data_IF_059188631492
#
_entry.id   IF_059188631492
#
_cell.length_a   1.000
_cell.length_b   1.000
_cell.length_c   1.000
_cell.angle_alpha   90.00
_cell.angle_beta   90.00
_cell.angle_gamma   90.00
#
_symmetry.space_group_name_H-M   'P 1'
#
loop_
_entity.id
_entity.type
_entity.pdbx_description
1 polymer ?
#
# COMPACT_ATOMS: atom_id res chain seq x y z
N UNK A 1 -5.49 -23.41 3.06
CA UNK A 1 -5.47 -24.12 1.83
C UNK A 1 -5.84 -23.04 0.67
N UNK A 2 -5.65 -23.29 -0.22
CA UNK A 2 -5.39 -22.85 -1.29
C UNK A 2 -6.75 -21.78 -1.65
N UNK A 3 -8.01 -21.98 -1.01
CA UNK A 3 -8.61 -20.97 -1.09
C UNK A 3 -8.67 -19.64 -1.08
N UNK A 4 -8.14 -19.35 -0.23
CA UNK A 4 -7.80 -18.07 0.42
C UNK A 4 -6.93 -17.25 -0.82
N UNK A 5 -6.36 -17.79 -1.48
CA UNK A 5 -5.31 -17.04 -2.12
C UNK A 5 -6.33 -16.27 -3.31
N UNK A 6 -7.23 -17.21 -4.10
CA UNK A 6 -8.13 -15.97 -4.56
C UNK A 6 -9.11 -14.80 -4.35
N UNK A 7 -9.19 -15.26 -2.61
CA UNK A 7 -9.82 -14.18 -1.99
C UNK A 7 -8.51 -12.92 -2.39
N UNK A 8 -7.30 -13.14 -1.39
CA UNK A 8 -6.25 -12.08 -1.60
C UNK A 8 -6.38 -11.46 -2.94
N UNK A 9 -6.20 -12.12 -4.40
CA UNK A 9 -5.91 -11.68 -5.50
C UNK A 9 -7.10 -11.14 -5.76
N UNK A 10 -8.38 -10.97 -5.52
CA UNK A 10 -10.17 -10.23 -5.81
C UNK A 10 -9.75 -8.90 -5.07
N UNK A 11 -9.08 -8.74 -3.82
CA UNK A 11 -9.13 -8.06 -2.55
C UNK A 11 -7.73 -6.72 -3.92
N UNK A 12 -6.92 -7.66 -4.18
CA UNK A 12 -5.93 -6.69 -5.17
C UNK A 12 -6.59 -5.86 -6.43
N UNK A 13 -7.40 -6.56 -6.70
CA UNK A 13 -7.82 -5.78 -8.23
C UNK A 13 -8.54 -5.39 -7.66
N UNK A 14 -9.50 -5.50 -7.14
CA UNK A 14 -10.32 -4.21 -6.69
C UNK A 14 -9.36 -2.84 -6.27
N UNK A 15 -8.52 -3.06 -5.57
CA UNK A 15 -7.71 -2.05 -4.99
C UNK A 15 -7.32 -1.40 -6.25
N UNK A 16 -6.79 -2.48 -7.56
CA UNK A 16 -6.18 -1.42 -8.19
C UNK A 16 -7.38 -0.47 -9.19
N UNK A 17 -7.89 -1.23 -9.55
CA UNK A 17 -9.55 -0.82 -9.91
C UNK A 17 -9.71 0.69 -9.34
N UNK A 18 -9.79 0.85 -8.43
CA UNK A 18 -10.37 1.93 -7.86
C UNK A 18 -9.39 2.98 -7.86
N UNK A 19 -7.72 2.66 -7.97
CA UNK A 19 -7.03 3.69 -8.11
C UNK A 19 -6.77 4.11 -9.18
N UNK A 20 -7.02 3.15 -10.32
CA UNK A 20 -7.27 3.85 -11.28
C UNK A 20 -8.28 4.95 -11.60
N UNK A 21 -9.31 4.55 -11.39
CA UNK A 21 -10.68 5.36 -11.56
C UNK A 21 -9.90 6.88 -10.65
N UNK A 22 -9.42 6.80 -9.49
CA UNK A 22 -9.37 8.21 -8.86
C UNK A 22 -8.02 8.65 -9.41
N UNK A 23 -7.31 8.29 -10.21
CA UNK A 23 -6.64 8.56 -11.09
C UNK A 23 -7.10 9.60 -12.26
N UNK A 24 -7.92 9.01 -12.70
CA UNK A 24 -8.38 10.29 -13.77
C UNK A 24 -9.07 11.40 -13.06
N UNK A 25 -9.78 11.39 -11.94
CA UNK A 25 -10.44 12.40 -11.62
C UNK A 25 -9.02 13.20 -10.59
N UNK A 26 -8.30 12.61 -10.36
CA UNK A 26 -6.79 13.69 -9.80
C UNK A 26 -6.24 14.41 -11.03
N UNK A 27 -5.99 13.53 -11.91
CA UNK A 27 -5.31 13.79 -12.84
C UNK A 27 -3.74 14.23 -12.49
N UNK A 28 -2.77 14.07 -11.59
CA UNK A 28 -1.71 15.44 -10.96
C UNK A 28 -1.01 13.51 -10.45
N UNK A 29 -1.36 13.49 -8.88
CA UNK A 29 0.13 12.18 -9.23
C UNK A 29 -0.78 10.76 -8.79
N UNK A 30 -1.63 10.01 -9.36
CA UNK A 30 -2.52 9.11 -9.27
C UNK A 30 -1.48 7.73 -8.97
N UNK A 31 -0.41 7.80 -9.60
CA UNK A 31 0.51 6.45 -9.03
C UNK A 31 0.74 6.65 -7.84
N UNK A 32 1.53 7.99 -7.60
CA UNK A 32 2.00 8.11 -5.97
C UNK A 32 0.97 8.08 -5.17
N UNK A 33 -0.35 8.47 -5.13
CA UNK A 33 -1.33 8.42 -4.44
C UNK A 33 -1.64 6.57 -4.44
N UNK A 34 -1.83 6.14 -5.51
CA UNK A 34 -2.00 4.84 -5.15
C UNK A 34 -0.99 3.78 -4.37
N UNK A 35 0.50 4.59 -4.87
CA UNK A 35 1.16 3.90 -3.76
C UNK A 35 0.75 3.66 -2.37
N UNK A 36 0.66 4.80 -1.77
CA UNK A 36 0.19 4.89 -0.40
C UNK A 36 -0.77 4.43 0.05
N UNK A 37 -2.05 4.56 -0.96
CA UNK A 37 -2.74 3.30 -0.55
C UNK A 37 -2.57 1.53 -0.79
N UNK A 38 -1.17 1.63 -1.30
CA UNK A 38 -1.22 -0.04 -1.43
C UNK A 38 -0.28 -0.21 0.07
N UNK A 39 0.34 0.80 0.01
CA UNK A 39 1.83 0.92 1.17
C UNK A 39 0.62 0.53 2.64
N UNK A 40 -0.62 1.50 2.79
CA UNK A 40 -1.55 1.23 4.21
C UNK A 40 -1.80 0.13 4.37
N UNK A 41 -2.36 -0.66 3.44
CA UNK A 41 -3.00 -2.03 2.73
C UNK A 41 -1.88 -2.88 3.56
N UNK A 42 -0.38 -2.85 2.99
CA UNK A 42 0.53 -3.80 3.33
C UNK A 42 0.69 -3.95 4.83
N UNK A 43 0.75 -2.55 5.27
CA UNK A 43 1.25 -2.45 6.59
C UNK A 43 -0.10 -2.88 7.46
N UNK A 44 -1.06 -2.50 7.28
CA UNK A 44 -2.34 -3.38 7.88
C UNK A 44 -2.03 -4.75 8.07
N UNK A 45 -1.96 -5.47 6.70
CA UNK A 45 -1.66 -6.72 6.96
C UNK A 45 -0.50 -7.41 7.68
N UNK A 46 0.23 -6.79 7.53
CA UNK A 46 1.54 -6.72 8.84
C UNK A 46 1.40 -6.76 10.20
N UNK A 47 0.46 -5.82 10.34
CA UNK A 47 -0.02 -5.32 11.95
C UNK A 47 -0.65 -6.74 12.13
N UNK A 48 -1.76 -7.34 11.45
CA UNK A 48 -2.11 -8.31 12.01
C UNK A 48 -1.86 -9.82 11.80
N UNK A 49 -0.37 -9.91 11.33
CA UNK A 49 0.03 -10.96 10.97
C UNK A 49 0.28 -11.54 12.43
N UNK A 50 0.11 -12.89 12.60
CA UNK A 50 0.29 -13.58 14.30
C UNK A 50 1.76 -13.33 14.64
N UNK A 51 3.12 -13.43 13.81
CA UNK A 51 4.02 -13.68 14.53
C UNK A 51 5.20 -13.14 13.87
N UNK A 52 6.08 -12.24 15.03
CA UNK A 52 7.06 -11.35 14.63
C UNK A 52 8.01 -11.99 14.18
N UNK A 53 8.38 -13.38 13.80
CA UNK A 53 9.03 -13.77 13.09
C UNK A 53 11.02 -12.85 13.04
N UNK A 54 11.61 -13.04 14.51
CA UNK A 54 12.71 -12.12 14.73
C UNK A 54 12.60 -11.20 14.66
N UNK A 55 11.79 -10.70 14.65
CA UNK A 55 11.58 -8.56 14.52
C UNK A 55 11.48 -8.25 13.30
N UNK A 56 11.26 -9.50 12.44
CA UNK A 56 11.04 -8.90 11.04
C UNK A 56 9.90 -8.29 10.56
N UNK A 57 9.00 -8.70 11.07
CA UNK A 57 7.67 -8.34 10.94
C UNK A 57 7.17 -6.51 11.70
N UNK A 58 7.78 -6.59 12.69
CA UNK A 58 8.18 -4.88 13.02
C UNK A 58 8.82 -4.28 12.44
N UNK A 59 10.02 -4.89 11.53
CA UNK A 59 11.18 -3.66 11.09
C UNK A 59 10.44 -3.26 9.89
N UNK A 60 9.49 -4.55 9.18
CA UNK A 60 9.20 -4.28 7.53
C UNK A 60 7.72 -3.49 8.07
N UNK A 61 7.13 -3.43 8.91
CA UNK A 61 6.29 -2.21 8.89
C UNK A 61 7.01 -0.59 9.36
N UNK A 62 7.88 -0.99 10.21
CA UNK A 62 8.80 0.47 10.18
C UNK A 62 9.19 0.92 8.50
N UNK A 63 9.76 0.08 7.69
CA UNK A 63 10.26 0.73 6.71
C UNK A 63 9.25 1.14 5.79
N UNK A 64 8.01 0.62 5.79
CA UNK A 64 6.80 0.94 5.54
C UNK A 64 6.66 2.32 5.52
N UNK A 65 6.38 2.45 6.84
CA UNK A 65 6.17 3.99 7.15
C UNK A 65 6.78 4.66 6.90
N UNK A 66 8.40 4.59 6.53
CA UNK A 66 9.36 5.33 6.39
C UNK A 66 8.90 5.82 4.38
N UNK A 67 8.79 4.66 3.97
CA UNK A 67 8.13 4.58 2.60
C UNK A 67 6.82 5.00 2.03
N UNK A 68 6.01 5.42 3.02
CA UNK A 68 4.77 6.07 3.16
C UNK A 68 5.23 7.83 3.38
N UNK A 69 6.33 8.37 3.99
CA UNK A 69 6.60 9.43 4.32
C UNK A 69 7.56 9.92 3.15
N UNK A 70 8.08 8.98 2.67
CA UNK A 70 8.96 9.64 1.48
C UNK A 70 7.98 9.77 -0.13
N UNK A 71 6.71 8.96 0.04
CA UNK A 71 6.17 8.84 -1.52
C UNK A 71 5.39 10.74 -1.37
N UNK A 72 4.74 10.86 0.31
CA UNK A 72 4.17 12.12 0.71
C UNK A 72 4.94 13.01 0.50
N UNK A 73 6.48 12.96 0.83
CA UNK A 73 7.23 14.22 0.49
C UNK A 73 7.37 14.31 -1.12
N UNK A 74 7.39 13.30 -1.60
CA UNK A 74 7.58 13.69 -3.32
C UNK A 74 6.50 14.27 -3.64
N UNK A 75 5.22 13.92 -3.33
CA UNK A 75 4.11 14.68 -3.86
C UNK A 75 4.22 15.87 -3.18
N UNK A 76 4.58 16.56 -2.09
CA UNK A 76 4.38 17.96 -1.75
C UNK A 76 5.23 18.21 -2.35
N UNK A 77 6.85 17.98 -3.21
CA UNK A 77 7.59 18.75 -3.54
C UNK A 77 6.93 19.01 -5.11
N UNK A 78 6.02 18.55 -5.34
CA UNK A 78 4.97 19.07 -6.41
C UNK A 78 5.88 18.51 -7.66
N UNK A 79 6.25 17.70 -7.65
CA UNK A 79 6.83 16.94 -8.99
C UNK A 79 5.23 15.85 -9.23
N UNK A 80 4.63 15.45 -9.11
CA UNK A 80 3.10 15.00 -9.64
C UNK A 80 4.64 13.88 -10.34
#
# INVERSE_FOLDING_TARGET
MAKRFPVYGLLLGASLATGLGIGYAVGQQPHMEAAIGFLQSARAELAQALANKGGHRVAAIGLIDQAIDQVRRGIAAGGG
#
